data_IF_171924290882
#
_entry.id   IF_171924290882
#
_cell.length_a   1.000
_cell.length_b   1.000
_cell.length_c   1.000
_cell.angle_alpha   90.00
_cell.angle_beta   90.00
_cell.angle_gamma   90.00
#
_symmetry.space_group_name_H-M   'P 1'
#
loop_
_entity.id
_entity.type
_entity.pdbx_description
1 polymer ?
#
# COMPACT_ATOMS: atom_id res chain seq x y z
N UNK A 1 6.34 -18.98 27.33
CA UNK A 1 4.92 -18.95 26.69
C UNK A 1 5.54 -18.40 25.71
N UNK A 2 5.30 -18.70 24.33
CA UNK A 2 5.41 -18.78 23.14
C UNK A 2 4.71 -17.28 22.33
N UNK A 3 4.75 -16.33 22.39
CA UNK A 3 3.73 -15.13 21.84
C UNK A 3 3.89 -15.33 20.24
N UNK A 4 3.29 -15.98 19.60
CA UNK A 4 2.91 -15.59 17.98
C UNK A 4 2.69 -14.04 17.50
N UNK A 5 3.73 -13.68 17.02
CA UNK A 5 3.66 -12.28 16.33
C UNK A 5 1.96 -12.46 15.80
N UNK A 6 1.25 -11.75 15.29
CA UNK A 6 -0.13 -12.07 14.86
C UNK A 6 0.63 -11.85 12.87
N UNK A 7 0.55 -12.92 12.14
CA UNK A 7 0.62 -12.57 10.71
C UNK A 7 -0.29 -11.82 10.12
N UNK A 8 0.13 -11.14 9.18
CA UNK A 8 -0.74 -10.26 8.31
C UNK A 8 -2.08 -10.36 8.60
N UNK A 9 -2.64 -9.75 8.85
CA UNK A 9 -4.48 -9.97 9.01
C UNK A 9 -5.40 -8.69 8.29
N UNK A 10 -5.75 -9.35 7.42
CA UNK A 10 -7.36 -8.66 6.62
C UNK A 10 -8.27 -8.72 7.83
N UNK A 11 -8.57 -7.39 7.93
CA UNK A 11 -9.60 -6.86 8.78
C UNK A 11 -10.84 -6.01 8.27
N UNK A 12 -11.85 -6.75 8.32
CA UNK A 12 -13.09 -6.14 7.37
C UNK A 12 -13.54 -5.59 8.31
N UNK A 13 -13.36 -4.46 8.90
CA UNK A 13 -13.67 -3.29 10.71
C UNK A 13 -14.42 -2.17 9.19
N UNK A 14 -15.39 -1.06 10.07
CA UNK A 14 -16.50 -0.26 9.61
C UNK A 14 -15.57 1.06 8.71
N UNK A 15 -13.82 0.70 8.57
CA UNK A 15 -13.20 1.83 7.94
C UNK A 15 -13.07 1.44 6.55
N UNK A 16 -13.38 -0.33 6.23
CA UNK A 16 -13.08 -0.52 4.67
C UNK A 16 -11.70 -1.64 5.17
N UNK A 17 -11.44 -2.90 3.71
CA UNK A 17 -10.67 -3.52 3.66
C UNK A 17 -9.36 -3.10 3.82
N UNK A 18 -8.49 -3.78 5.15
CA UNK A 18 -7.24 -3.58 5.15
C UNK A 18 -6.18 -4.54 5.11
N UNK A 19 -4.91 -4.48 4.57
CA UNK A 19 -3.91 -5.12 4.81
C UNK A 19 -2.75 -4.20 5.43
N UNK A 20 -2.58 -5.22 6.94
CA UNK A 20 -1.45 -4.86 7.20
C UNK A 20 -0.20 -5.84 7.68
N UNK A 21 0.94 -5.40 7.15
CA UNK A 21 2.15 -5.97 7.44
C UNK A 21 2.97 -5.26 8.65
N UNK A 22 3.88 -6.54 9.02
CA UNK A 22 4.42 -6.18 9.96
C UNK A 22 5.97 -6.62 10.17
N UNK A 23 7.44 -5.89 10.07
CA UNK A 23 8.52 -6.18 10.21
C UNK A 23 8.95 -6.08 11.66
N UNK A 24 8.55 -6.60 12.73
CA UNK A 24 9.86 -6.44 13.94
C UNK A 24 10.67 -7.40 13.50
N UNK A 25 11.82 -7.07 14.24
CA UNK A 25 12.99 -7.48 14.45
C UNK A 25 13.66 -7.99 15.91
N UNK A 26 14.23 -8.75 15.68
CA UNK A 26 14.63 -9.28 17.38
C UNK A 26 14.86 -8.54 18.43
N UNK A 27 15.14 -7.42 18.41
CA UNK A 27 15.38 -6.01 19.63
C UNK A 27 14.17 -5.44 20.11
N UNK A 28 12.84 -6.51 18.74
CA UNK A 28 11.45 -5.40 18.74
C UNK A 28 11.79 -3.89 18.42
N UNK A 29 12.62 -3.85 17.16
CA UNK A 29 12.72 -2.68 16.46
C UNK A 29 12.33 -2.86 15.33
N UNK A 30 11.97 -2.09 14.46
CA UNK A 30 11.39 -2.74 13.62
C UNK A 30 10.00 -1.71 12.01
N UNK A 31 9.18 -2.00 11.03
CA UNK A 31 8.63 -1.35 10.58
C UNK A 31 7.23 -2.13 10.85
N UNK A 32 6.01 -1.31 10.49
CA UNK A 32 4.79 -1.42 10.26
C UNK A 32 4.26 -0.99 9.43
N UNK A 33 3.44 -1.03 7.84
CA UNK A 33 2.85 -0.70 7.25
C UNK A 33 1.37 -1.57 6.97
N UNK A 34 0.38 -0.58 7.24
CA UNK A 34 -0.93 -0.82 6.16
C UNK A 34 -0.97 -0.29 5.06
N UNK A 35 -2.41 -1.04 4.53
CA UNK A 35 -2.76 -0.44 3.31
C UNK A 35 -4.37 -1.18 3.85
N UNK A 36 -5.15 0.44 3.38
CA UNK A 36 -6.35 0.33 3.78
C UNK A 36 -7.46 0.97 2.24
N UNK A 37 -8.23 0.35 1.96
CA UNK A 37 -9.40 0.70 1.11
C UNK A 37 -9.99 2.26 1.65
N UNK A 38 -10.77 3.17 1.35
CA UNK A 38 -10.66 4.31 1.75
C UNK A 38 -11.71 5.16 0.04
N UNK A 39 -12.49 5.40 0.86
CA UNK A 39 -12.96 6.31 -0.18
C UNK A 39 -12.67 7.77 0.05
N UNK A 40 -12.20 8.93 -0.92
CA UNK A 40 -11.49 10.17 -0.84
C UNK A 40 -12.59 10.71 -0.13
N UNK A 41 -12.24 12.15 0.65
CA UNK A 41 -13.61 13.04 1.27
C UNK A 41 -13.78 14.05 -0.10
N UNK A 42 -15.16 13.99 0.05
CA UNK A 42 -15.70 15.29 -0.79
C UNK A 42 -16.51 15.29 -1.29
N UNK A 43 -17.25 16.27 -2.17
CA UNK A 43 -19.07 16.34 -3.09
C UNK A 43 -18.60 14.87 -4.07
N UNK A 44 -17.22 14.06 -4.59
CA UNK A 44 -17.72 13.15 -5.20
C UNK A 44 -16.48 12.55 -5.61
N UNK A 45 -16.75 11.64 -4.07
CA UNK A 45 -16.24 10.82 -3.48
C UNK A 45 -15.42 9.68 -4.50
N UNK A 46 -13.76 9.12 -4.59
CA UNK A 46 -13.38 8.30 -5.54
C UNK A 46 -12.21 7.69 -4.60
N UNK A 47 -12.81 6.08 -4.92
CA UNK A 47 -12.06 5.08 -4.49
C UNK A 47 -10.83 5.01 -4.66
N UNK A 48 -9.73 4.94 -3.64
CA UNK A 48 -8.67 5.31 -3.43
C UNK A 48 -7.93 4.05 -1.81
N UNK A 49 -6.73 4.41 -2.12
CA UNK A 49 -6.11 3.77 -1.04
C UNK A 49 -5.43 4.37 0.17
N UNK A 50 -5.11 4.58 1.63
CA UNK A 50 -4.24 4.83 2.27
C UNK A 50 -3.00 4.05 2.55
N UNK A 51 -1.91 4.43 2.68
CA UNK A 51 -0.89 3.91 3.37
C UNK A 51 -0.47 4.26 4.08
N UNK A 52 -0.38 3.85 5.48
CA UNK A 52 0.25 4.09 6.42
C UNK A 52 1.51 3.19 7.35
N UNK A 53 2.93 4.06 6.93
CA UNK A 53 3.76 3.36 7.88
C UNK A 53 4.00 4.05 9.34
N UNK A 54 4.61 3.26 10.33
CA UNK A 54 4.90 3.61 11.43
C UNK A 54 6.57 3.03 11.91
N UNK A 55 7.17 3.34 12.62
CA UNK A 55 8.22 2.80 13.13
C UNK A 55 7.62 1.62 14.53
N UNK A 56 8.19 0.43 14.57
CA UNK A 56 8.33 -0.19 16.29
C UNK A 56 9.01 0.21 16.90
N UNK A 57 9.50 1.18 18.19
CA UNK A 57 10.30 1.05 18.61
C UNK A 57 10.83 0.11 19.75
N UNK A 58 12.17 -0.04 20.19
CA UNK A 58 12.79 -1.10 21.02
C UNK A 58 11.95 -1.50 22.29
N UNK A 59 11.71 -2.79 22.41
CA UNK A 59 11.04 -2.97 24.05
C UNK A 59 9.29 -2.45 23.61
N UNK A 60 8.83 -1.76 22.55
CA UNK A 60 7.47 -1.82 22.79
C UNK A 60 6.66 -3.16 22.12
N UNK A 61 5.25 -3.28 22.05
CA UNK A 61 4.56 -3.87 21.60
C UNK A 61 3.62 -3.72 20.98
N UNK A 62 3.69 -2.58 20.33
CA UNK A 62 3.25 -2.20 18.72
C UNK A 62 4.16 -0.84 18.37
N UNK A 63 3.46 -1.19 16.68
CA UNK A 63 4.25 0.11 15.61
C UNK A 63 3.15 1.52 16.65
N UNK A 64 4.32 2.71 16.44
CA UNK A 64 3.94 4.28 17.22
C UNK A 64 2.92 4.79 16.00
N UNK A 65 1.86 3.91 16.06
CA UNK A 65 0.57 4.66 14.97
C UNK A 65 0.63 6.28 15.13
N UNK A 66 0.65 6.70 16.44
CA UNK A 66 0.32 8.04 16.80
C UNK A 66 1.28 8.84 15.93
N UNK A 67 2.91 8.51 15.45
CA UNK A 67 3.61 8.86 14.71
C UNK A 67 3.78 8.31 13.71
N UNK A 68 2.68 8.23 12.79
CA UNK A 68 2.69 7.72 11.22
C UNK A 68 3.14 8.31 10.27
N UNK A 69 3.05 8.07 9.51
CA UNK A 69 2.95 8.93 8.06
C UNK A 69 1.73 8.31 7.69
N UNK A 70 1.18 9.00 6.73
CA UNK A 70 0.17 8.68 6.23
C UNK A 70 0.06 9.40 4.44
N UNK A 71 -0.14 8.06 3.92
CA UNK A 71 -0.38 8.77 1.89
C UNK A 71 -0.90 8.09 1.74
N UNK A 72 -2.10 8.97 0.63
CA UNK A 72 -3.40 8.41 0.28
C UNK A 72 -2.85 8.17 -1.15
N UNK A 73 -3.01 7.10 -2.15
CA UNK A 73 -2.71 6.95 -3.52
C UNK A 73 -4.38 7.81 -4.07
N UNK A 74 -3.51 8.37 -4.88
CA UNK A 74 -4.23 9.33 -5.99
C UNK A 74 -5.28 8.75 -6.96
N UNK A 75 -6.40 8.68 -7.34
CA UNK A 75 -6.85 8.39 -8.58
C UNK A 75 -6.21 7.95 -9.77
N UNK A 76 -4.99 8.76 -9.82
CA UNK A 76 -4.16 8.72 -11.24
C UNK A 76 -3.29 8.00 -11.11
N UNK A 77 -2.92 7.83 -9.93
CA UNK A 77 -1.67 6.76 -9.33
C UNK A 77 -2.71 5.07 -9.13
N UNK A 78 -3.39 4.97 -8.93
CA UNK A 78 -4.09 4.12 -8.42
C UNK A 78 -3.52 2.73 -9.54
N UNK A 79 -4.11 2.91 -10.72
CA UNK A 79 -3.92 1.98 -12.01
C UNK A 79 -2.16 1.76 -11.88
N UNK A 80 -1.37 2.58 -11.75
CA UNK A 80 0.21 2.27 -11.62
C UNK A 80 0.76 1.73 -10.58
N UNK A 81 0.14 1.53 -9.59
CA UNK A 81 0.58 0.99 -8.23
C UNK A 81 -0.31 -0.38 -8.45
N UNK A 82 -1.73 -0.65 -8.70
CA UNK A 82 -1.87 -2.10 -9.16
C UNK A 82 -1.20 -2.67 -10.33
N UNK A 83 -0.33 -1.97 -11.10
CA UNK A 83 0.43 -2.83 -12.53
C UNK A 83 1.48 -2.85 -11.99
N UNK A 84 2.26 -2.20 -10.66
CA UNK A 84 3.74 -2.22 -10.13
C UNK A 84 3.37 -3.69 -9.06
N UNK A 85 2.38 -3.58 -8.46
CA UNK A 85 1.78 -4.70 -7.40
C UNK A 85 1.52 -6.40 -8.43
N UNK A 86 1.40 -6.11 -9.60
CA UNK A 86 0.83 -7.38 -10.43
C UNK A 86 2.41 -7.66 -11.67
N UNK A 87 3.08 -6.58 -11.83
CA UNK A 87 4.80 -6.76 -12.24
C UNK A 87 4.15 -6.47 -13.46
N UNK A 88 3.43 -5.58 -14.26
CA UNK A 88 3.28 -4.97 -15.15
C UNK A 88 4.14 -3.48 -15.57
N UNK A 89 4.58 -3.29 -14.21
CA UNK A 89 5.22 -1.63 -14.16
C UNK A 89 6.34 -2.36 -13.15
N UNK A 90 7.66 -1.73 -13.87
CA UNK A 90 8.76 -1.85 -12.92
C UNK A 90 8.66 -1.24 -11.49
N UNK A 91 8.34 -0.88 -11.24
CA UNK A 91 7.89 0.25 -9.76
C UNK A 91 7.43 1.50 -10.40
N UNK A 92 6.97 2.15 -9.32
CA UNK A 92 6.79 3.81 -9.13
C UNK A 92 7.19 4.65 -8.12
N UNK A 93 7.44 5.91 -7.83
CA UNK A 93 7.86 6.58 -6.97
C UNK A 93 6.17 7.92 -7.05
N UNK A 94 5.76 7.97 -6.06
CA UNK A 94 4.92 9.34 -6.02
C UNK A 94 5.47 10.17 -4.68
N UNK A 95 5.23 11.30 -5.59
CA UNK A 95 5.76 12.71 -4.18
C UNK A 95 4.55 13.59 -4.11
N UNK A 96 4.84 14.33 -3.13
CA UNK A 96 4.06 15.79 -2.95
C UNK A 96 2.92 15.92 -2.73
N UNK A 97 2.82 14.65 -1.84
CA UNK A 97 1.50 14.31 -0.44
C UNK A 97 1.48 15.07 0.71
N UNK A 98 0.27 15.16 0.91
CA UNK A 98 0.13 15.49 2.34
C UNK A 98 -0.26 17.26 2.42
N UNK A 99 -0.72 18.02 3.33
CA UNK A 99 -0.77 19.15 3.39
C UNK A 99 0.01 19.90 3.33
N UNK A 100 1.37 19.67 3.51
CA UNK A 100 3.37 20.29 3.54
C UNK A 100 3.98 19.92 2.01
N UNK A 101 2.79 18.52 0.85
CA UNK A 101 3.43 18.49 -0.18
C UNK A 101 5.40 18.14 -0.01
N UNK A 102 5.11 17.21 1.46
CA UNK A 102 6.62 16.39 1.71
C UNK A 102 6.47 15.13 1.78
N UNK A 103 5.41 14.07 1.80
CA UNK A 103 5.30 13.35 1.72
C UNK A 103 5.13 12.27 0.67
N UNK A 104 5.28 11.02 0.65
CA UNK A 104 5.52 10.26 -0.82
C UNK A 104 5.16 8.74 -0.37
N UNK A 105 5.45 8.06 -1.37
CA UNK A 105 5.58 6.58 -1.41
C UNK A 105 6.41 5.97 -2.46
N UNK A 106 6.82 4.53 -2.75
CA UNK A 106 6.92 3.94 -3.98
C UNK A 106 7.52 2.96 -3.34
N UNK A 107 6.82 1.81 -4.61
CA UNK A 107 6.77 0.56 -4.78
C UNK A 107 7.80 0.30 -5.79
N UNK A 108 7.96 -0.88 -5.88
CA UNK A 108 9.81 -1.78 -6.61
C UNK A 108 8.57 -3.17 -6.70
N UNK A 109 8.87 -3.59 -8.51
CA UNK A 109 8.05 -4.76 -8.47
C UNK A 109 9.36 -5.77 -8.94
N UNK A 110 10.28 -5.51 -8.58
CA UNK A 110 11.66 -6.48 -8.68
C UNK A 110 11.30 -7.60 -7.00
N UNK A 111 11.98 -6.28 -5.88
CA UNK A 111 12.24 -6.58 -5.07
C UNK A 111 11.03 -6.58 -3.94
N UNK A 112 9.50 -6.03 -4.70
CA UNK A 112 8.43 -6.21 -3.47
C UNK A 112 8.45 -5.37 -2.73
N UNK A 113 9.69 -4.43 -2.52
CA UNK A 113 9.63 -3.25 -1.79
C UNK A 113 8.42 -1.93 -1.68
N UNK A 114 7.15 -2.12 -0.88
CA UNK A 114 6.69 -0.76 -0.36
C UNK A 114 7.16 0.02 0.67
N UNK A 115 6.83 1.32 0.42
CA UNK A 115 8.11 2.04 1.04
C UNK A 115 6.70 3.55 1.15
N UNK A 116 7.26 4.24 2.52
CA UNK A 116 6.38 5.57 2.79
C UNK A 116 7.81 6.59 3.07
N UNK A 117 7.58 7.73 2.84
CA UNK A 117 8.52 8.53 3.00
C UNK A 117 8.52 9.89 3.44
N UNK A 118 8.54 10.77 4.51
CA UNK A 118 8.02 12.03 5.00
C UNK A 118 10.02 12.51 4.90
N UNK A 119 9.62 13.93 5.31
CA UNK A 119 11.06 14.37 5.81
C UNK A 119 11.89 14.02 6.53
N UNK A 120 13.13 13.51 6.36
CA UNK A 120 13.88 12.82 7.23
C UNK A 120 13.42 11.53 7.77
N UNK A 121 13.14 11.07 7.10
CA UNK A 121 12.32 9.75 7.49
C UNK A 121 11.66 8.64 6.00
N UNK A 122 11.68 7.14 6.35
CA UNK A 122 11.27 6.40 5.15
C UNK A 122 11.08 4.87 6.20
N UNK A 123 9.63 4.74 6.02
CA UNK A 123 9.66 3.18 6.33
C UNK A 123 9.55 2.43 5.40
N UNK A 124 10.14 1.19 5.49
CA UNK A 124 9.93 0.43 4.00
C UNK A 124 9.74 -1.00 4.56
N UNK A 125 9.07 -1.81 3.78
CA UNK A 125 8.67 -3.51 4.19
C UNK A 125 8.82 -3.74 2.82
N UNK A 126 9.59 -5.11 2.86
CA UNK A 126 9.46 -6.00 1.30
C UNK A 126 8.46 -7.50 1.94
N UNK A 127 7.33 -7.17 0.99
CA UNK A 127 6.15 -7.95 0.95
C UNK A 127 6.96 -9.33 0.35
N UNK A 128 5.98 -10.61 1.70
CA UNK A 128 5.85 -11.90 1.29
C UNK A 128 4.50 -12.14 -0.23
N UNK A 129 4.79 -13.22 -0.82
CA UNK A 129 4.26 -13.60 -1.56
C UNK A 129 2.40 -13.78 -1.52
N UNK A 130 2.00 -13.98 0.14
CA UNK A 130 0.81 -13.70 0.45
C UNK A 130 -0.15 -11.94 0.74
N UNK A 131 1.27 -11.69 1.27
CA UNK A 131 0.71 -10.07 1.18
C UNK A 131 1.03 -9.21 -0.17
N UNK A 132 1.55 -9.58 -1.00
CA UNK A 132 1.07 -9.41 -2.17
C UNK A 132 -0.26 -9.73 -3.35
N UNK A 133 -0.74 -11.02 -2.81
CA UNK A 133 -1.73 -11.33 -2.98
C UNK A 133 -2.94 -10.95 -2.23
N UNK A 134 -2.96 -10.53 -1.22
CA UNK A 134 -3.95 -10.01 -0.62
C UNK A 134 -4.00 -8.30 -0.64
N UNK A 135 -2.64 -7.96 -1.05
CA UNK A 135 -2.95 -6.24 -1.32
C UNK A 135 -3.27 -6.02 -2.69
N UNK A 136 -3.00 -6.94 -3.87
CA UNK A 136 -3.15 -6.97 -5.29
C UNK A 136 -4.95 -6.71 -5.27
N UNK A 137 -5.00 -7.77 -4.56
CA UNK A 137 -6.56 -7.93 -4.49
C UNK A 137 -7.82 -6.64 -3.96
N UNK A 138 -7.06 -6.36 -2.76
CA UNK A 138 -7.33 -5.12 -2.21
C UNK A 138 -7.62 -3.92 -3.32
N UNK A 139 -6.46 -3.87 -4.13
CA UNK A 139 -6.16 -2.27 -5.06
C UNK A 139 -7.04 -2.64 -6.07
N UNK A 140 -6.87 -3.97 -6.55
CA UNK A 140 -8.07 -4.67 -7.61
C UNK A 140 -9.79 -4.00 -7.51
N UNK A 141 -9.86 -4.01 -6.37
CA UNK A 141 -11.75 -4.21 -5.72
C UNK A 141 -11.49 -3.08 -5.93
N UNK A 142 -10.29 -1.81 -5.22
CA UNK A 142 -10.54 -0.24 -5.40
C UNK A 142 -10.97 0.22 -7.17
N UNK A 143 -10.40 -0.58 -7.87
CA UNK A 143 -10.46 -0.24 -9.32
C UNK A 143 -11.45 -0.51 -9.87
N UNK A 144 -12.14 -1.70 -9.38
CA UNK A 144 -13.44 -2.30 -10.02
C UNK A 144 -14.80 -1.27 -9.38
N UNK A 145 -14.48 -1.20 -8.38
CA UNK A 145 -15.82 -0.28 -7.73
C UNK A 145 -15.61 0.94 -7.91
N UNK A 146 -14.47 1.58 -9.14
CA UNK A 146 -13.87 3.02 -9.89
C UNK A 146 -14.65 2.93 -11.22
N UNK A 147 -14.32 1.40 -11.84
CA UNK A 147 -15.47 1.20 -13.07
C UNK A 147 -16.03 -0.05 -13.13
N UNK A 148 -17.55 0.20 -12.48
CA UNK A 148 -18.42 -0.72 -12.29
C UNK A 148 -18.74 -1.60 -13.39
N UNK A 149 -18.68 -1.11 -14.77
CA UNK A 149 -18.42 -1.70 -15.77
C UNK A 149 -17.46 -2.68 -16.39
N UNK A 150 -16.58 -2.64 -15.80
CA UNK A 150 -15.11 -3.80 -16.23
C UNK A 150 -15.08 -4.61 -15.45
N UNK A 151 -14.72 -5.75 -15.46
CA UNK A 151 -14.50 -6.80 -14.98
C UNK A 151 -13.01 -6.79 -14.31
N UNK A 152 -12.75 -7.55 -12.90
CA UNK A 152 -11.20 -7.74 -12.50
C UNK A 152 -10.55 -8.62 -13.66
N UNK A 153 -10.47 -9.26 -14.45
CA UNK A 153 -9.95 -9.42 -16.33
C UNK A 153 -9.74 -8.18 -16.56
N UNK A 154 -10.83 -7.46 -17.23
CA UNK A 154 -10.85 -6.44 -18.14
C UNK A 154 -10.12 -5.59 -17.50
N UNK A 155 -9.83 -5.15 -16.42
CA UNK A 155 -9.14 -4.34 -15.55
C UNK A 155 -7.52 -4.86 -15.83
N UNK A 156 -7.05 -6.02 -15.53
CA UNK A 156 -5.79 -6.48 -15.38
C UNK A 156 -5.24 -6.54 -17.10
N UNK A 157 -6.23 -6.62 -17.58
CA UNK A 157 -5.46 -6.75 -19.64
C UNK A 157 -5.57 -5.02 -19.63
N UNK A 158 -6.08 -4.33 -19.18
CA UNK A 158 -5.85 -2.97 -19.30
C UNK A 158 -4.80 -2.25 -18.84
N UNK A 159 -4.21 -2.64 -17.65
CA UNK A 159 -3.15 -2.49 -17.44
C UNK A 159 -1.85 -3.11 -18.13
N UNK A 160 -1.71 -4.63 -18.20
CA UNK A 160 -0.75 -5.37 -18.87
C UNK A 160 -0.74 -4.32 -20.26
N UNK A 161 -1.95 -3.88 -21.03
CA UNK A 161 -1.24 -3.41 -21.98
C UNK A 161 -0.86 -1.85 -21.89
N UNK A 162 -1.18 -1.32 -21.07
CA UNK A 162 -0.93 0.66 -20.35
C UNK A 162 0.14 0.23 -19.99
N UNK A 163 1.06 -0.61 -19.14
CA UNK A 163 2.12 -0.15 -18.49
C UNK A 163 3.31 -1.34 -19.25
N UNK A 164 3.36 -2.28 -19.34
CA UNK A 164 3.56 -3.83 -20.41
C UNK A 164 4.81 -3.18 -21.06
N UNK A 165 4.60 -1.88 -21.89
CA UNK A 165 5.32 -1.62 -22.86
C UNK A 165 6.85 -1.80 -22.57
N UNK A 166 7.59 -2.52 -23.64
CA UNK A 166 8.61 -3.07 -23.60
C UNK A 166 9.93 -1.73 -23.76
N UNK A 167 10.96 -1.95 -22.76
CA UNK A 167 11.87 -0.89 -22.68
C UNK A 167 12.19 -0.67 -23.68
N UNK A 168 12.28 0.42 -24.51
CA UNK A 168 12.94 0.70 -25.48
C UNK A 168 14.80 0.65 -25.23
#
# INVERSE_FOLDING_TARGET
MNHQIPPSSVDASGFGETVKMFRPNKTKTGAAITVQAVQSRGANPVETVNIEGAYWAAGERSAKWEEKTTVQVSRQELPKFAATLTGFSPGMEAKFHGESKNTGYSMDSTTMELSVFSPGRKIAIRLNPDEVFWLTSLVLSQLKRSRPGLSVSDILNLLKLSYSKPRR
#
